data_IF_387154626048
#
_entry.id   IF_387154626048
#
_cell.length_a   1.000
_cell.length_b   1.000
_cell.length_c   1.000
_cell.angle_alpha   90.00
_cell.angle_beta   90.00
_cell.angle_gamma   90.00
#
_symmetry.space_group_name_H-M   'P 1'
#
loop_
_entity.id
_entity.type
_entity.pdbx_description
1 polymer ?
#
# COMPACT_ATOMS: atom_id res chain seq x y z
N UNK A 1 -15.15 17.27 31.27
CA UNK A 1 -15.23 16.14 31.12
C UNK A 1 -15.05 15.99 29.35
N UNK A 2 -13.69 15.31 28.92
CA UNK A 2 -13.49 15.53 27.96
C UNK A 2 -14.51 14.71 27.09
N UNK A 3 -15.11 15.08 26.09
CA UNK A 3 -16.09 14.07 25.23
C UNK A 3 -15.84 12.83 24.32
N UNK A 4 -16.45 11.51 24.89
CA UNK A 4 -16.04 10.50 24.48
C UNK A 4 -15.91 10.38 22.55
N UNK A 5 -16.88 11.27 22.47
CA UNK A 5 -17.67 11.19 21.14
C UNK A 5 -16.43 11.69 19.77
N UNK A 6 -15.29 12.73 20.61
CA UNK A 6 -14.37 13.15 19.73
C UNK A 6 -13.32 12.25 19.59
N UNK A 7 -12.72 10.84 20.09
CA UNK A 7 -11.71 10.14 20.38
C UNK A 7 -11.95 9.60 19.06
N UNK A 8 -10.79 9.36 17.85
CA UNK A 8 -11.06 8.22 16.65
C UNK A 8 -11.22 6.63 17.12
N UNK A 9 -10.60 6.25 18.20
CA UNK A 9 -11.14 4.86 18.32
C UNK A 9 -12.53 5.01 19.23
N UNK A 10 -13.50 5.56 19.50
CA UNK A 10 -14.51 6.39 20.02
C UNK A 10 -15.59 5.67 18.94
N UNK A 11 -14.99 6.80 17.73
CA UNK A 11 -15.66 6.71 16.43
C UNK A 11 -15.76 5.01 15.85
N UNK A 12 -14.68 5.14 15.63
CA UNK A 12 -14.11 3.48 14.97
C UNK A 12 -14.72 2.43 15.23
N UNK A 13 -14.53 2.37 16.68
CA UNK A 13 -15.62 1.08 17.28
C UNK A 13 -17.22 1.46 17.33
N UNK A 14 -17.83 2.49 17.31
CA UNK A 14 -18.76 2.43 16.84
C UNK A 14 -19.53 2.26 15.28
N UNK A 15 -18.56 3.08 14.59
CA UNK A 15 -18.96 3.04 13.27
C UNK A 15 -18.49 1.94 12.59
N UNK A 16 -17.29 1.22 12.67
CA UNK A 16 -16.93 -0.12 12.13
C UNK A 16 -16.84 -1.22 12.94
N UNK A 17 -17.17 -1.36 14.19
CA UNK A 17 -17.21 -2.12 15.39
C UNK A 17 -18.95 -2.49 15.88
N UNK A 18 -20.07 -1.34 15.53
CA UNK A 18 -20.93 -1.20 15.83
C UNK A 18 -21.59 -1.54 17.29
N UNK A 19 -20.40 -1.26 17.95
CA UNK A 19 -20.64 -1.03 19.49
C UNK A 19 -21.51 0.22 20.05
N UNK A 20 -21.97 -0.33 21.06
CA UNK A 20 -22.87 0.57 22.25
C UNK A 20 -21.76 1.44 22.87
N UNK A 21 -22.68 2.80 23.29
CA UNK A 21 -21.80 3.34 24.35
C UNK A 21 -21.17 3.01 25.84
N UNK A 22 -22.07 1.68 25.96
CA UNK A 22 -21.73 1.10 27.38
C UNK A 22 -20.65 0.07 26.64
N UNK A 23 -20.31 -0.79 25.79
CA UNK A 23 -19.24 -1.52 25.33
C UNK A 23 -17.99 -0.67 25.19
N UNK A 24 -17.95 -0.07 24.63
CA UNK A 24 -17.50 1.19 23.94
C UNK A 24 -16.78 1.76 25.57
N UNK A 25 -17.48 2.38 26.58
CA UNK A 25 -16.88 2.33 27.84
C UNK A 25 -16.33 1.40 28.69
N UNK A 26 -16.72 0.07 28.38
CA UNK A 26 -16.26 -1.43 28.93
C UNK A 26 -14.57 -1.24 28.30
N UNK A 27 -14.28 -1.71 27.43
CA UNK A 27 -13.34 -1.57 26.17
C UNK A 27 -12.38 -0.94 26.48
N UNK A 28 -12.95 0.91 26.84
CA UNK A 28 -11.81 1.75 26.93
C UNK A 28 -11.55 1.53 28.97
N UNK A 29 -11.96 0.83 29.80
CA UNK A 29 -11.66 1.16 31.31
C UNK A 29 -10.72 -0.39 31.41
N UNK A 30 -11.11 -1.64 31.06
CA UNK A 30 -11.06 -3.03 31.13
C UNK A 30 -10.24 -4.00 29.98
N UNK A 31 -10.19 -3.10 28.56
CA UNK A 31 -9.22 -4.07 27.81
C UNK A 31 -8.11 -2.58 27.20
N UNK A 32 -6.92 -3.73 27.20
CA UNK A 32 -5.89 -3.11 26.30
C UNK A 32 -5.48 -3.45 24.84
N UNK A 33 -5.65 -2.44 24.59
CA UNK A 33 -5.53 -2.03 22.96
C UNK A 33 -4.36 -1.94 21.99
N UNK A 34 -4.00 -2.89 21.15
CA UNK A 34 -2.89 -2.88 20.32
C UNK A 34 -3.59 -1.95 18.71
N UNK A 35 -2.94 -0.73 18.78
CA UNK A 35 -3.70 0.18 17.42
C UNK A 35 -2.50 0.16 16.29
N UNK A 36 -2.88 -0.17 15.09
CA UNK A 36 -1.92 -0.31 14.11
C UNK A 36 -2.29 1.36 13.11
N UNK A 37 -1.38 2.20 13.28
CA UNK A 37 -1.96 3.22 12.46
C UNK A 37 -0.95 3.13 10.96
N UNK A 38 -1.82 2.69 10.09
CA UNK A 38 -0.37 2.84 8.36
C UNK A 38 -0.47 4.17 8.26
N UNK A 39 0.61 4.75 7.18
CA UNK A 39 0.74 5.71 6.53
C UNK A 39 0.77 6.82 7.15
N UNK A 40 1.14 7.28 8.24
CA UNK A 40 1.25 8.51 9.26
C UNK A 40 1.51 9.96 7.90
N UNK A 41 2.38 9.83 7.02
CA UNK A 41 2.89 10.72 5.84
C UNK A 41 1.43 10.80 5.01
N UNK A 42 0.13 10.18 5.18
CA UNK A 42 -0.78 10.28 4.29
C UNK A 42 -1.88 11.15 4.74
N UNK A 43 -1.44 11.24 6.18
CA UNK A 43 -2.38 12.43 7.09
C UNK A 43 -2.36 13.32 6.35
N UNK A 44 -3.89 14.34 6.29
CA UNK A 44 -3.99 15.81 5.94
C UNK A 44 -3.17 16.80 6.37
N UNK A 45 -2.69 17.78 5.49
CA UNK A 45 -1.96 18.90 5.68
C UNK A 45 -2.19 19.78 7.18
N UNK A 46 -3.52 19.34 8.00
CA UNK A 46 -3.55 20.17 9.22
C UNK A 46 -3.18 19.21 10.11
N UNK A 47 -2.74 17.91 9.86
CA UNK A 47 -2.47 17.12 11.26
C UNK A 47 -1.26 16.69 10.55
N UNK A 48 -0.85 16.88 9.32
CA UNK A 48 1.23 16.42 9.45
C UNK A 48 2.05 17.14 10.68
N UNK A 49 2.94 17.10 11.40
CA UNK A 49 4.11 17.26 11.89
C UNK A 49 3.27 17.60 13.44
N UNK A 50 1.56 17.43 13.79
CA UNK A 50 1.17 17.00 15.06
C UNK A 50 1.84 15.78 15.66
N UNK A 51 1.33 16.00 17.40
CA UNK A 51 1.29 14.55 18.06
C UNK A 51 0.40 13.92 18.18
N UNK A 52 0.59 12.34 17.58
CA UNK A 52 -0.92 11.48 16.95
C UNK A 52 -1.51 11.07 18.47
N UNK A 53 -0.74 10.97 19.42
CA UNK A 53 -1.82 10.79 20.68
C UNK A 53 -2.63 11.68 21.15
N UNK A 54 -2.71 13.32 21.18
CA UNK A 54 -3.03 14.29 21.48
C UNK A 54 -4.03 14.17 20.28
N UNK A 55 -3.57 14.64 18.86
CA UNK A 55 -4.94 14.41 18.00
C UNK A 55 -5.85 13.37 18.01
N UNK A 56 -5.30 12.24 18.06
CA UNK A 56 -6.47 11.30 18.06
C UNK A 56 -7.31 11.11 19.65
N UNK A 57 -6.80 11.96 20.73
CA UNK A 57 -7.34 11.50 22.03
C UNK A 57 -6.61 10.12 22.72
N UNK A 58 -5.59 9.59 22.13
CA UNK A 58 -5.35 8.41 22.57
C UNK A 58 -4.89 8.29 24.23
N UNK A 59 -4.22 9.45 25.01
CA UNK A 59 -4.36 9.42 26.01
C UNK A 59 -5.06 8.85 27.13
N UNK A 60 -6.69 8.74 26.25
CA UNK A 60 -8.20 8.24 27.54
C UNK A 60 -7.96 6.74 26.98
N UNK A 61 -7.07 6.10 26.34
CA UNK A 61 -7.31 4.81 25.82
C UNK A 61 -5.96 3.91 26.75
N UNK A 62 -6.31 2.50 27.44
CA UNK A 62 -4.97 1.68 27.22
C UNK A 62 -4.22 1.07 26.11
N UNK A 63 -3.92 1.76 25.74
CA UNK A 63 -3.74 1.39 24.57
C UNK A 63 -1.97 1.56 23.90
N UNK A 64 -1.28 0.43 23.15
CA UNK A 64 -0.14 -0.07 22.29
C UNK A 64 -0.06 0.60 20.98
N UNK A 65 1.06 1.44 20.80
CA UNK A 65 0.55 1.48 19.06
C UNK A 65 1.57 1.25 18.32
N UNK A 66 1.61 1.11 17.44
CA UNK A 66 2.63 0.83 15.92
C UNK A 66 1.91 1.76 14.84
N UNK A 67 3.34 2.29 14.26
CA UNK A 67 2.75 3.63 13.41
C UNK A 67 3.44 3.87 12.55
N UNK A 68 3.13 3.48 11.58
CA UNK A 68 4.14 3.45 10.04
C UNK A 68 4.39 4.60 9.42
N UNK A 69 5.58 4.80 8.31
CA UNK A 69 5.71 6.58 8.11
C UNK A 69 6.39 6.33 6.67
N UNK A 70 6.99 6.88 5.85
CA UNK A 70 7.42 6.69 5.27
C UNK A 70 8.82 7.81 5.86
N UNK A 71 10.21 7.71 5.84
CA UNK A 71 11.02 8.23 6.11
C UNK A 71 11.57 9.57 5.13
N UNK A 72 10.89 9.88 4.17
CA UNK A 72 11.17 11.46 3.45
C UNK A 72 10.13 12.29 4.16
N UNK A 73 9.14 11.64 4.41
CA UNK A 73 7.82 12.43 4.90
C UNK A 73 8.55 13.31 5.83
N UNK A 74 9.10 12.78 6.83
CA UNK A 74 9.99 13.28 8.13
C UNK A 74 11.14 14.39 7.67
N UNK A 75 11.62 14.26 6.58
CA UNK A 75 13.24 14.65 6.50
C UNK A 75 13.05 15.99 6.34
N UNK A 76 12.03 16.97 6.75
CA UNK A 76 11.71 18.44 6.59
C UNK A 76 11.63 18.27 8.64
N UNK A 77 11.42 17.68 9.54
CA UNK A 77 11.87 18.02 10.38
C UNK A 77 13.32 17.54 11.30
N UNK A 78 13.35 18.38 12.44
CA UNK A 78 14.59 17.84 13.13
C UNK A 78 13.66 16.40 14.22
N UNK A 79 14.82 15.86 14.74
CA UNK A 79 15.02 14.38 15.53
C UNK A 79 14.03 14.75 16.34
N UNK A 80 14.24 16.21 17.19
CA UNK A 80 13.14 16.45 18.30
C UNK A 80 11.82 16.78 18.30
N UNK A 81 11.30 17.20 16.71
CA UNK A 81 10.32 17.54 16.20
C UNK A 81 9.81 15.97 15.87
N UNK A 82 10.40 14.88 14.85
CA UNK A 82 10.20 13.72 15.00
C UNK A 82 9.78 12.91 15.98
N UNK A 83 10.60 13.33 17.44
CA UNK A 83 10.11 12.47 18.62
C UNK A 83 8.76 13.16 19.01
N UNK A 84 8.85 14.40 19.35
CA UNK A 84 7.36 14.95 19.61
C UNK A 84 6.14 14.64 19.01
N UNK A 85 5.95 14.64 17.51
CA UNK A 85 5.18 14.00 16.87
C UNK A 85 4.80 12.38 16.97
N UNK A 86 5.46 11.45 18.06
CA UNK A 86 4.96 10.20 18.03
C UNK A 86 5.12 10.01 19.56
N UNK A 87 5.60 11.03 20.52
CA UNK A 87 5.98 10.84 21.68
C UNK A 87 4.37 10.24 22.88
N UNK A 88 4.52 9.22 23.54
CA UNK A 88 3.53 9.33 23.96
C UNK A 88 3.24 9.96 25.49
N UNK A 89 1.60 10.52 25.72
CA UNK A 89 0.78 11.41 26.58
C UNK A 89 0.35 10.59 27.96
N UNK A 90 0.57 11.12 28.58
CA UNK A 90 0.04 10.72 29.82
C UNK A 90 -0.93 11.85 29.82
N UNK A 91 -2.09 11.71 30.40
CA UNK A 91 -3.37 12.76 30.87
C UNK A 91 -3.07 14.03 29.67
N UNK A 92 -2.56 13.77 28.52
CA UNK A 92 -2.66 14.55 27.70
C UNK A 92 -1.34 15.83 27.76
N UNK A 93 -0.49 15.53 29.07
CA UNK A 93 0.18 16.48 29.67
C UNK A 93 1.94 16.22 29.64
N UNK A 94 1.71 14.94 30.61
CA UNK A 94 3.15 14.64 30.63
C UNK A 94 3.59 13.56 29.35
N UNK A 95 4.73 14.18 28.51
CA UNK A 95 5.21 12.98 27.64
C UNK A 95 6.17 12.21 28.56
N UNK A 96 5.96 11.02 28.24
CA UNK A 96 6.65 9.61 28.54
C UNK A 96 7.62 9.21 27.68
N UNK A 97 9.26 9.98 28.13
CA UNK A 97 10.50 9.66 27.84
C UNK A 97 11.07 8.17 27.24
N UNK A 98 10.82 7.01 27.98
CA UNK A 98 10.75 5.84 27.86
C UNK A 98 9.45 5.06 26.67
N UNK A 99 8.44 6.08 26.61
CA UNK A 99 7.22 4.99 25.66
C UNK A 99 7.16 5.13 24.02
N UNK A 100 8.63 5.68 23.78
CA UNK A 100 9.12 5.72 22.05
C UNK A 100 9.83 4.66 21.74
N UNK A 101 9.31 4.00 21.08
CA UNK A 101 10.45 3.11 20.15
C UNK A 101 11.01 3.57 18.46
N UNK A 102 11.59 3.60 17.57
CA UNK A 102 11.99 3.77 16.24
C UNK A 102 12.84 2.65 15.78
N UNK A 103 12.11 1.99 14.70
CA UNK A 103 12.47 1.08 13.57
C UNK A 103 12.49 1.53 12.40
N UNK A 104 13.14 0.85 11.19
CA UNK A 104 13.55 0.92 10.29
C UNK A 104 13.48 -0.52 9.63
N UNK A 105 12.65 -0.69 8.32
CA UNK A 105 12.71 -1.54 7.77
C UNK A 105 13.80 -1.70 6.99
N UNK A 106 14.51 -2.59 7.39
CA UNK A 106 15.86 -2.84 6.22
C UNK A 106 14.79 -3.70 4.93
N UNK A 107 16.03 -3.34 3.78
CA UNK A 107 16.35 -3.78 2.47
C UNK A 107 16.30 -5.32 2.43
N UNK A 108 16.25 -6.33 1.54
CA UNK A 108 16.35 -7.64 1.70
C UNK A 108 17.64 -7.90 1.75
N UNK A 109 18.08 -8.74 2.22
CA UNK A 109 19.56 -8.90 2.22
C UNK A 109 19.79 -10.08 1.04
N UNK A 110 20.41 -10.05 -0.02
CA UNK A 110 20.79 -10.22 -1.38
C UNK A 110 21.20 -12.06 -1.68
N UNK A 111 21.40 -12.17 -0.44
CA UNK A 111 22.18 -13.71 0.07
C UNK A 111 21.51 -14.78 0.71
N UNK A 112 20.89 -13.48 1.69
CA UNK A 112 19.81 -14.63 2.65
C UNK A 112 18.05 -14.50 2.34
N UNK A 113 17.50 -13.51 2.09
CA UNK A 113 15.93 -12.91 1.66
C UNK A 113 15.81 -13.00 0.80
N UNK A 114 16.49 -12.57 -0.99
CA UNK A 114 16.11 -12.76 -1.83
C UNK A 114 16.04 -14.16 -2.63
N UNK A 115 17.23 -15.19 -1.94
CA UNK A 115 16.99 -16.41 -2.24
C UNK A 115 15.68 -16.93 -1.46
N UNK A 116 15.59 -16.99 -0.19
CA UNK A 116 14.24 -17.70 0.46
C UNK A 116 13.01 -17.03 -0.06
N UNK A 117 12.92 -15.44 -0.35
CA UNK A 117 11.61 -15.04 -1.11
C UNK A 117 11.15 -15.57 -2.32
N UNK A 118 12.31 -16.16 -3.61
CA UNK A 118 11.89 -16.71 -4.52
C UNK A 118 11.75 -18.16 -4.19
N UNK A 119 11.94 -18.77 -3.27
CA UNK A 119 11.77 -20.14 -2.71
C UNK A 119 10.64 -20.04 -2.43
N UNK A 120 10.05 -19.07 -1.76
CA UNK A 120 8.43 -19.30 -1.40
C UNK A 120 7.73 -19.01 -2.35
N UNK A 121 7.84 -17.89 -3.35
CA UNK A 121 7.09 -17.64 -4.56
C UNK A 121 7.07 -18.55 -5.44
N UNK A 122 8.06 -19.25 -5.73
CA UNK A 122 7.73 -20.90 -6.67
C UNK A 122 6.84 -21.29 -6.32
N UNK A 123 7.15 -21.98 -4.87
CA UNK A 123 6.09 -22.92 -3.89
C UNK A 123 4.88 -22.59 -3.82
N UNK A 124 4.56 -21.23 -3.76
CA UNK A 124 3.26 -21.06 -4.01
C UNK A 124 2.71 -20.23 -5.07
N UNK A 125 3.14 -20.39 -6.79
CA UNK A 125 2.51 -19.47 -7.84
C UNK A 125 1.70 -20.93 -8.58
N UNK A 126 2.11 -22.09 -7.85
CA UNK A 126 1.79 -23.25 -8.55
C UNK A 126 1.52 -23.47 -9.99
N UNK A 127 2.80 -22.51 -10.74
CA UNK A 127 3.01 -22.59 -12.08
C UNK A 127 3.55 -24.36 -12.43
N UNK A 128 2.78 -24.85 -12.83
CA UNK A 128 2.62 -25.59 -14.24
C UNK A 128 3.20 -25.27 -15.30
N UNK A 129 4.69 -24.86 -15.43
CA UNK A 129 5.22 -24.19 -16.36
C UNK A 129 6.03 -25.36 -17.10
N UNK A 130 6.04 -25.62 -18.27
CA UNK A 130 6.48 -26.37 -18.90
C UNK A 130 7.87 -26.17 -19.43
N UNK A 131 8.61 -25.15 -19.07
CA UNK A 131 9.63 -24.69 -18.53
C UNK A 131 10.03 -23.86 -17.32
N UNK A 132 10.75 -24.57 -16.06
CA UNK A 132 10.91 -24.02 -14.91
C UNK A 132 12.13 -22.77 -15.26
N UNK A 133 11.29 -21.38 -14.61
CA UNK A 133 12.55 -20.66 -14.89
C UNK A 133 13.42 -20.71 -13.48
N UNK A 134 14.98 -20.37 -13.66
CA UNK A 134 15.73 -20.45 -12.71
C UNK A 134 15.78 -19.25 -12.44
N UNK A 135 14.97 -18.36 -11.32
CA UNK A 135 14.66 -16.81 -11.31
C UNK A 135 16.06 -16.58 -10.32
N UNK A 136 16.68 -17.08 -9.49
CA UNK A 136 17.69 -16.49 -8.93
C UNK A 136 19.08 -16.76 -9.38
N UNK A 137 19.33 -17.69 -10.83
CA UNK A 137 20.35 -17.62 -11.55
C UNK A 137 19.96 -16.49 -12.82
N UNK A 138 18.72 -15.71 -12.71
CA UNK A 138 18.52 -14.96 -13.70
C UNK A 138 18.48 -13.38 -13.19
N UNK A 139 18.61 -12.98 -12.12
CA UNK A 139 18.62 -12.11 -11.06
C UNK A 139 20.33 -11.38 -10.87
N UNK A 140 20.69 -12.79 -10.68
CA UNK A 140 21.97 -13.17 -10.04
C UNK A 140 23.48 -12.32 -11.05
N UNK A 141 22.81 -12.48 -12.83
CA UNK A 141 23.49 -12.73 -13.51
C UNK A 141 23.46 -11.36 -14.15
N UNK A 142 22.60 -9.89 -13.85
CA UNK A 142 22.51 -9.04 -14.18
C UNK A 142 22.29 -8.48 -12.16
N UNK A 143 23.33 -7.69 -12.13
CA UNK A 143 23.89 -6.70 -10.77
C UNK A 143 23.12 -5.62 -10.78
N UNK A 144 22.99 -4.92 -11.62
CA UNK A 144 21.82 -3.88 -11.45
C UNK A 144 20.01 -4.24 -11.15
N UNK A 145 19.79 -5.70 -11.17
CA UNK A 145 18.57 -6.57 -11.11
C UNK A 145 18.60 -6.62 -9.78
N UNK A 146 19.52 -7.70 -9.64
CA UNK A 146 19.95 -7.86 -8.24
C UNK A 146 19.67 -6.67 -7.18
N UNK A 147 20.21 -5.78 -7.35
CA UNK A 147 20.31 -4.07 -6.79
C UNK A 147 18.91 -3.35 -6.16
N UNK A 148 18.11 -3.97 -7.49
CA UNK A 148 16.91 -3.48 -7.07
C UNK A 148 15.85 -4.55 -6.46
N UNK A 149 16.26 -5.56 -6.69
CA UNK A 149 15.47 -6.59 -6.22
C UNK A 149 15.64 -6.99 -4.21
N UNK A 150 16.68 -5.78 -3.60
CA UNK A 150 16.75 -5.36 -2.35
C UNK A 150 15.52 -5.12 -1.82
N UNK A 151 15.06 -4.17 -2.66
CA UNK A 151 13.30 -3.73 -2.36
C UNK A 151 11.95 -4.90 -2.65
N UNK A 152 11.62 -5.25 -1.28
CA UNK A 152 10.68 -6.40 -1.36
C UNK A 152 9.51 -5.98 -2.63
N UNK A 153 9.36 -5.03 -2.81
CA UNK A 153 8.09 -4.62 -3.86
C UNK A 153 8.99 -4.75 -5.43
N UNK A 154 9.92 -4.31 -5.37
CA UNK A 154 10.46 -4.42 -6.62
C UNK A 154 10.68 -5.99 -7.17
N UNK A 155 11.64 -6.82 -6.21
CA UNK A 155 11.56 -8.25 -6.03
C UNK A 155 9.97 -8.85 -6.67
N UNK A 156 9.17 -8.49 -6.11
CA UNK A 156 7.55 -9.06 -6.52
C UNK A 156 7.17 -8.63 -7.87
N UNK A 157 7.53 -7.49 -8.22
CA UNK A 157 7.55 -7.04 -9.27
C UNK A 157 8.57 -7.85 -10.42
N UNK A 158 10.00 -7.83 -10.19
CA UNK A 158 10.28 -8.62 -11.07
C UNK A 158 10.21 -10.16 -11.33
N UNK A 159 9.68 -11.07 -10.41
CA UNK A 159 9.69 -11.95 -10.32
C UNK A 159 8.23 -12.53 -11.21
N UNK A 160 6.79 -11.64 -10.70
CA UNK A 160 5.73 -11.82 -11.79
C UNK A 160 6.32 -11.51 -13.23
N UNK A 161 7.36 -10.22 -13.52
CA UNK A 161 7.76 -9.82 -15.04
C UNK A 161 8.20 -10.83 -15.73
N UNK A 162 9.27 -11.06 -14.53
CA UNK A 162 10.24 -12.59 -15.55
C UNK A 162 9.81 -13.28 -16.46
N UNK A 163 9.03 -13.84 -16.48
CA UNK A 163 8.82 -15.08 -17.47
C UNK A 163 8.41 -14.29 -19.03
N UNK A 164 7.96 -13.17 -18.86
CA UNK A 164 7.46 -12.30 -20.16
C UNK A 164 8.44 -11.82 -20.63
N UNK A 165 9.18 -11.23 -19.87
CA UNK A 165 10.99 -10.89 -20.07
C UNK A 165 11.61 -12.00 -20.70
N UNK A 166 11.90 -13.02 -20.51
CA UNK A 166 12.77 -14.47 -20.90
C UNK A 166 11.87 -14.10 -22.50
N UNK A 167 10.74 -14.93 -22.12
CA UNK A 167 9.87 -14.55 -24.06
C UNK A 167 10.04 -13.74 -24.89
N UNK A 168 10.29 -12.44 -24.08
CA UNK A 168 10.11 -11.50 -25.36
C UNK A 168 11.99 -10.84 -25.76
N UNK A 169 13.14 -11.80 -24.99
CA UNK A 169 14.68 -11.46 -24.50
C UNK A 169 15.23 -12.58 -25.41
N UNK A 170 14.69 -13.13 -26.45
CA UNK A 170 15.05 -15.08 -26.31
C UNK A 170 16.83 -15.19 -26.72
N UNK A 171 16.87 -14.30 -27.19
CA UNK A 171 18.71 -13.87 -27.11
C UNK A 171 19.68 -14.29 -26.04
N UNK A 172 20.03 -14.74 -24.82
CA UNK A 172 20.68 -14.70 -24.07
C UNK A 172 21.36 -13.56 -23.87
N UNK A 173 22.36 -12.90 -24.91
CA UNK A 173 22.78 -12.17 -24.99
C UNK A 173 22.51 -10.40 -24.55
N UNK A 174 21.35 -10.27 -25.09
CA UNK A 174 20.51 -9.24 -24.29
C UNK A 174 19.97 -9.36 -22.94
N UNK A 175 19.62 -10.28 -21.96
CA UNK A 175 20.10 -10.56 -20.90
C UNK A 175 21.15 -9.23 -19.85
N UNK A 176 21.82 -10.05 -20.63
CA UNK A 176 23.36 -9.35 -20.15
C UNK A 176 23.75 -7.63 -20.13
N UNK A 177 22.57 -7.49 -21.27
CA UNK A 177 22.75 -6.44 -21.35
C UNK A 177 21.61 -5.35 -21.19
N UNK A 178 20.54 -5.72 -20.85
CA UNK A 178 19.45 -5.52 -20.25
C UNK A 178 19.85 -4.40 -19.56
N UNK A 179 19.86 -3.07 -19.25
CA UNK A 179 19.98 -1.97 -18.58
C UNK A 179 18.24 -1.42 -18.53
N UNK A 180 17.98 -2.80 -18.03
CA UNK A 180 16.17 -3.02 -17.31
C UNK A 180 16.55 -2.05 -16.02
N UNK A 181 16.09 -0.30 -16.57
CA UNK A 181 15.38 0.44 -15.78
C UNK A 181 14.13 0.00 -14.85
N UNK A 182 13.87 0.60 -13.45
CA UNK A 182 12.83 0.17 -12.74
C UNK A 182 11.51 0.88 -13.68
N UNK A 183 12.00 2.06 -14.41
CA UNK A 183 10.74 2.00 -15.48
C UNK A 183 10.37 1.43 -16.38
N UNK A 184 11.14 0.82 -17.03
CA UNK A 184 10.90 -0.75 -17.62
C UNK A 184 10.54 -1.60 -17.52
N UNK A 185 11.05 -2.32 -16.16
CA UNK A 185 9.97 -3.28 -15.37
C UNK A 185 8.69 -2.74 -14.80
N UNK A 186 8.67 -1.45 -14.28
CA UNK A 186 6.76 -0.84 -13.86
C UNK A 186 6.50 -0.96 -15.35
N UNK A 187 6.50 -0.61 -16.27
CA UNK A 187 5.84 -0.88 -17.60
C UNK A 187 5.47 -2.11 -18.24
N UNK A 188 6.54 -3.17 -18.00
CA UNK A 188 6.24 -4.31 -18.13
C UNK A 188 5.49 -5.19 -17.25
N UNK A 189 5.30 -5.33 -16.30
CA UNK A 189 4.32 -5.23 -15.04
C UNK A 189 3.12 -4.76 -15.47
N UNK A 190 2.64 -3.46 -15.08
CA UNK A 190 1.61 -2.85 -15.29
C UNK A 190 0.76 -3.28 -16.76
N UNK A 191 1.55 -3.36 -17.70
CA UNK A 191 1.04 -4.13 -18.91
C UNK A 191 0.35 -5.42 -18.73
N UNK A 192 1.15 -6.55 -18.31
CA UNK A 192 0.62 -7.98 -17.89
C UNK A 192 -0.27 -7.84 -16.89
N UNK A 193 -0.29 -6.79 -15.78
CA UNK A 193 -1.67 -6.81 -14.64
C UNK A 193 -2.89 -6.32 -15.38
N UNK A 194 -2.87 -5.42 -16.71
CA UNK A 194 -3.94 -5.12 -17.24
C UNK A 194 -4.36 -6.18 -18.24
N UNK A 195 -3.23 -6.94 -18.76
CA UNK A 195 -4.00 -8.23 -19.80
C UNK A 195 -4.36 -9.18 -18.72
N UNK A 196 -4.05 -9.80 -17.54
CA UNK A 196 -4.40 -10.42 -16.44
C UNK A 196 -6.23 -10.32 -16.18
N UNK A 197 -6.08 -8.82 -15.73
CA UNK A 197 -7.17 -8.55 -15.60
C UNK A 197 -8.56 -8.33 -16.48
N UNK A 198 -7.93 -8.08 -18.03
CA UNK A 198 -9.07 -8.34 -19.30
C UNK A 198 -8.82 -9.94 -19.13
N UNK A 199 -8.25 -10.49 -19.13
CA UNK A 199 -8.79 -12.57 -19.24
C UNK A 199 -9.56 -12.43 -18.76
N UNK A 200 -9.14 -12.27 -16.78
CA UNK A 200 -10.29 -12.70 -16.02
C UNK A 200 -11.97 -12.18 -16.38
N UNK A 201 -11.49 -10.84 -16.80
CA UNK A 201 -12.89 -10.12 -17.14
C UNK A 201 -13.46 -11.18 -18.78
N UNK A 202 -12.77 -11.69 -19.70
CA UNK A 202 -13.38 -12.47 -20.42
C UNK A 202 -13.80 -13.73 -19.65
N UNK A 203 -12.90 -14.56 -19.37
CA UNK A 203 -13.29 -15.70 -18.76
C UNK A 203 -13.94 -15.78 -17.80
N UNK A 204 -14.45 -14.61 -17.07
CA UNK A 204 -16.26 -14.48 -16.49
C UNK A 204 -17.13 -14.29 -16.98
N UNK A 205 -17.05 -13.86 -18.28
CA UNK A 205 -18.35 -12.99 -19.11
C UNK A 205 -18.65 -11.74 -18.71
N UNK A 206 -17.90 -11.09 -17.95
CA UNK A 206 -18.15 -9.82 -17.85
C UNK A 206 -17.88 -8.67 -18.81
N UNK A 207 -17.23 -8.82 -19.79
CA UNK A 207 -17.19 -8.18 -21.10
C UNK A 207 -17.07 -8.76 -22.27
N UNK A 208 -17.57 -7.96 -23.83
CA UNK A 208 -17.45 -9.03 -24.64
C UNK A 208 -16.02 -9.12 -25.67
N UNK A 209 -16.25 -9.10 -26.65
CA UNK A 209 -14.74 -9.20 -27.41
C UNK A 209 -14.46 -7.87 -28.07
N UNK A 210 -15.46 -6.67 -27.84
CA UNK A 210 -15.26 -6.05 -29.13
C UNK A 210 -14.83 -4.61 -27.84
N UNK A 211 -15.39 -4.83 -26.45
CA UNK A 211 -14.58 -4.15 -25.20
C UNK A 211 -13.11 -4.55 -25.12
N UNK A 212 -12.79 -6.12 -25.21
CA UNK A 212 -11.70 -6.72 -25.09
C UNK A 212 -10.78 -6.27 -25.89
N UNK A 213 -11.16 -5.80 -26.69
CA UNK A 213 -9.61 -4.88 -27.79
C UNK A 213 -9.12 -3.81 -27.24
N UNK A 214 -10.08 -2.73 -26.70
CA UNK A 214 -9.61 -1.70 -26.11
C UNK A 214 -9.42 -1.44 -24.47
N UNK A 215 -9.96 -2.20 -23.93
CA UNK A 215 -10.27 -2.25 -22.54
C UNK A 215 -8.96 -2.03 -21.89
N UNK A 216 -7.65 -2.30 -22.10
CA UNK A 216 -6.59 -2.54 -21.50
C UNK A 216 -6.10 -0.52 -21.92
N UNK A 217 -6.32 -0.04 -22.99
CA UNK A 217 -5.80 0.94 -23.36
C UNK A 217 -6.59 1.96 -22.67
N UNK A 218 -7.93 1.84 -22.67
CA UNK A 218 -9.08 2.86 -22.53
C UNK A 218 -8.33 3.05 -20.34
N UNK A 219 -8.52 1.54 -19.76
CA UNK A 219 -8.20 1.88 -18.60
C UNK A 219 -7.02 2.33 -17.68
N UNK A 220 -5.76 2.22 -18.92
CA UNK A 220 -4.68 3.02 -18.59
C UNK A 220 -4.41 4.39 -19.08
N UNK A 221 -5.50 4.85 -20.04
CA UNK A 221 -5.55 6.39 -20.18
C UNK A 221 -6.23 6.99 -19.00
N UNK A 222 -7.21 6.27 -18.68
CA UNK A 222 -8.22 6.73 -17.22
C UNK A 222 -7.23 6.80 -16.28
N UNK A 223 -6.47 5.71 -15.67
CA UNK A 223 -5.50 5.51 -14.54
C UNK A 223 -4.18 6.81 -14.68
N UNK A 224 -3.90 7.38 -15.75
CA UNK A 224 -3.19 7.94 -16.02
C UNK A 224 -3.37 9.27 -15.68
N UNK A 225 -4.37 9.53 -16.66
CA UNK A 225 -5.15 10.75 -16.23
C UNK A 225 -5.94 11.36 -14.51
N UNK A 226 -6.12 9.95 -14.02
CA UNK A 226 -6.32 9.88 -12.39
C UNK A 226 -5.27 10.17 -11.25
N UNK A 227 -4.55 9.57 -12.07
CA UNK A 227 -3.27 9.89 -10.98
C UNK A 227 -2.30 11.45 -11.10
N UNK A 228 -2.90 11.40 -12.70
CA UNK A 228 -2.36 13.49 -12.51
C UNK A 228 -3.22 13.88 -12.28
N UNK A 229 -4.11 14.27 -11.79
CA UNK A 229 -4.90 14.94 -11.25
C UNK A 229 -4.98 14.68 -9.69
N UNK A 230 -5.10 13.36 -8.87
CA UNK A 230 -4.89 12.96 -7.59
C UNK A 230 -3.32 13.93 -7.52
N UNK A 231 -2.35 13.62 -8.07
CA UNK A 231 -0.53 14.65 -7.50
C UNK A 231 -0.81 16.03 -8.09
N UNK A 232 -1.63 16.86 -8.64
CA UNK A 232 -2.21 18.16 -8.66
C UNK A 232 -2.68 18.64 -7.55
N UNK A 233 -3.89 17.76 -6.78
CA UNK A 233 -4.42 18.13 -6.04
C UNK A 233 -3.43 17.26 -4.77
N UNK A 234 -2.52 16.74 -4.83
CA UNK A 234 -2.09 16.10 -4.03
C UNK A 234 -2.70 15.56 -2.91
N UNK A 235 -3.84 14.56 -3.32
CA UNK A 235 -4.36 13.72 -2.81
C UNK A 235 -3.74 11.97 -3.36
N UNK A 236 -3.73 11.43 -2.20
CA UNK A 236 -3.40 9.92 -2.25
C UNK A 236 -4.33 8.80 -2.29
N UNK A 237 -5.88 9.25 -1.87
CA UNK A 237 -6.37 8.36 -2.19
C UNK A 237 -8.05 9.07 -2.35
N UNK A 238 -8.73 8.22 -2.89
CA UNK A 238 -10.39 9.00 -3.23
C UNK A 238 -11.32 7.97 -2.85
N UNK A 239 -12.50 8.57 -2.51
CA UNK A 239 -14.15 7.89 -2.08
C UNK A 239 -14.47 7.84 -3.08
N UNK A 240 -14.71 6.29 -3.60
CA UNK A 240 -15.39 6.09 -4.54
C UNK A 240 -17.32 6.12 -4.14
N UNK A 241 -17.76 6.69 -4.53
CA UNK A 241 -19.20 6.01 -4.50
C UNK A 241 -19.57 5.92 -5.84
N UNK A 242 -20.08 4.24 -5.37
CA UNK A 242 -20.61 3.67 -6.45
C UNK A 242 -22.33 4.13 -6.89
N UNK A 243 -22.09 5.10 -7.79
CA UNK A 243 -23.28 5.92 -8.16
C UNK A 243 -23.88 4.52 -8.86
N UNK A 244 -25.44 4.03 -8.27
CA UNK A 244 -26.19 2.74 -8.88
C UNK A 244 -26.30 3.50 -10.74
N UNK A 245 -26.20 2.90 -11.32
CA UNK A 245 -26.74 3.49 -12.60
C UNK A 245 -28.69 3.41 -12.70
N UNK A 246 -29.59 2.73 -11.46
CA UNK A 246 -30.76 3.00 -11.57
C UNK A 246 -30.97 4.43 -10.78
N UNK A 247 -29.81 5.47 -10.76
CA UNK A 247 -30.45 6.75 -10.18
C UNK A 247 -30.40 7.79 -11.15
N UNK A 248 -29.63 7.68 -12.55
CA UNK A 248 -29.73 8.38 -13.00
C UNK A 248 -30.51 8.60 -14.27
N UNK A 249 -31.50 7.21 -13.99
CA UNK A 249 -32.66 7.63 -14.68
C UNK A 249 -34.26 8.04 -14.23
N UNK A 250 -33.90 8.47 -13.13
CA UNK A 250 -35.25 8.93 -12.52
C UNK A 250 -35.39 10.53 -11.74
N UNK A 251 -33.75 10.97 -12.00
CA UNK A 251 -33.86 12.47 -12.44
C UNK A 251 -34.03 13.34 -13.46
N UNK A 252 -34.58 12.77 -14.63
CA UNK A 252 -35.23 13.68 -15.61
C UNK A 252 -36.81 13.31 -15.89
N UNK A 253 -37.41 12.97 -15.01
CA UNK A 253 -39.23 12.74 -15.11
C UNK A 253 -39.33 13.89 -13.82
N UNK A 254 -39.14 15.09 -13.55
CA UNK A 254 -40.15 15.50 -12.41
C UNK A 254 -39.41 17.41 -12.68
N UNK A 255 -40.81 17.81 -13.67
CA UNK A 255 -40.56 19.30 -13.59
C UNK A 255 -39.65 19.89 -14.61
#
# INVERSE_FOLDING_TARGET
SVDLTSSMVAIYLKTSCLLSHKEIQYVQKNIELLLILDAYDEMDVEHNGKNVYQEAALFQWRAKLIITCRTEALAHYTLVEQEQMFMPYQNNEVPLKFGLEKRHVQRFDPHEDIPLYIKQWVAHSNQQVDNPIDYLAVISRAPSLMQMATNPFILWIIVESLPALLEAYKDDSELDRLHLTRLKLFDIFTQRWFERQRKKLIDNKQIDETWSETIVDDYRLYCQQLASMMWQKKKTSLLYSAVSPYEEGRANSGL
#
